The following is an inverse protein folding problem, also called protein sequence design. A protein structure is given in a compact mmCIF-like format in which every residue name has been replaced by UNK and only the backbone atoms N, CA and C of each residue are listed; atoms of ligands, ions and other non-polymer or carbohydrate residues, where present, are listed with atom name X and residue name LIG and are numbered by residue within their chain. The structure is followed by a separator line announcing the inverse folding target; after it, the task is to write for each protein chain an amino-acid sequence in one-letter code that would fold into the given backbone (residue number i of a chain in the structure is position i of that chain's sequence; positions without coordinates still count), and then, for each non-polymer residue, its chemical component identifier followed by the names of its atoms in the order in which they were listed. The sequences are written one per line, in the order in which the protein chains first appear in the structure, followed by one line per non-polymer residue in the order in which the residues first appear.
data_IF_663356188126
#
_entry.id   IF_663356188126
#
_cell.length_a   1.000
_cell.length_b   1.000
_cell.length_c   1.000
_cell.angle_alpha   90.00
_cell.angle_beta   90.00
_cell.angle_gamma   90.00
#
_symmetry.space_group_name_H-M   'P 1'
#
loop_
_entity.id
_entity.type
_entity.pdbx_description
1 polymer ?
#
# COMPACT_ATOMS: atom_id res chain seq x y z
N UNK A 1 22.68 4.41 16.95
CA UNK A 1 21.57 3.70 16.50
C UNK A 1 20.42 4.44 15.71
N UNK A 2 20.70 4.24 14.47
CA UNK A 2 20.26 5.18 13.70
C UNK A 2 18.66 5.64 13.89
N UNK A 3 17.91 6.55 14.15
CA UNK A 3 16.67 7.19 14.40
C UNK A 3 15.39 6.22 13.16
N UNK A 4 15.96 6.39 12.00
CA UNK A 4 15.59 6.10 10.93
C UNK A 4 16.41 4.39 10.37
N UNK A 5 15.12 3.59 9.76
CA UNK A 5 15.67 2.94 8.72
C UNK A 5 14.54 2.34 7.58
N UNK A 6 15.36 3.36 6.39
CA UNK A 6 14.81 3.39 4.95
C UNK A 6 14.98 2.10 4.75
N UNK A 7 14.12 1.02 4.74
CA UNK A 7 14.06 0.17 4.02
C UNK A 7 13.41 0.26 2.04
N UNK A 8 14.27 -0.84 1.12
CA UNK A 8 14.30 -0.52 -0.08
C UNK A 8 13.93 -2.00 -0.71
N UNK A 9 13.07 -2.78 -0.76
CA UNK A 9 13.04 -3.67 -1.86
C UNK A 9 13.24 -4.30 -3.29
N UNK A 10 14.48 -4.51 -3.79
CA UNK A 10 14.67 -4.36 -4.91
C UNK A 10 14.30 -5.79 -5.53
N UNK A 11 14.59 -5.49 -6.99
CA UNK A 11 14.08 -6.79 -8.27
C UNK A 11 14.02 -6.27 -9.30
N UNK A 12 15.54 -6.74 -10.02
CA UNK A 12 14.96 -5.86 -11.49
C UNK A 12 14.90 -4.95 -11.56
N UNK A 13 15.58 -3.34 -11.10
CA UNK A 13 15.11 -2.56 -10.83
C UNK A 13 16.67 -1.19 -11.46
N UNK A 14 17.80 -2.03 -11.94
CA UNK A 14 18.92 -1.11 -12.38
C UNK A 14 18.59 -0.09 -13.21
N UNK A 15 17.32 0.23 -13.47
CA UNK A 15 16.69 1.62 -14.76
C UNK A 15 16.82 2.66 -13.36
N UNK A 16 16.34 2.43 -12.60
CA UNK A 16 15.48 3.73 -11.28
C UNK A 16 16.19 3.51 -9.88
N UNK A 17 17.14 2.84 -9.69
CA UNK A 17 17.56 2.50 -8.27
C UNK A 17 18.68 3.47 -8.27
N UNK A 18 19.40 3.82 -8.52
CA UNK A 18 20.40 5.29 -8.51
C UNK A 18 19.46 6.32 -8.60
N UNK A 19 18.47 6.97 -8.49
CA UNK A 19 18.00 7.79 -8.30
C UNK A 19 16.76 7.63 -6.90
N UNK A 20 16.41 6.46 -6.57
CA UNK A 20 15.82 6.16 -5.82
C UNK A 20 16.78 5.89 -4.50
N UNK A 21 17.87 5.60 -4.33
CA UNK A 21 19.45 5.80 -3.46
C UNK A 21 19.79 7.08 -2.95
N UNK A 22 19.82 7.83 -4.01
CA UNK A 22 20.25 9.29 -4.25
C UNK A 22 19.51 9.99 -3.42
N UNK A 23 17.99 9.49 -3.82
CA UNK A 23 17.10 10.46 -2.74
C UNK A 23 17.02 10.37 -1.22
N UNK A 24 17.68 9.28 -0.92
CA UNK A 24 17.51 8.90 0.48
C UNK A 24 18.94 9.27 0.48
N UNK A 25 20.16 9.24 0.42
CA UNK A 25 22.03 9.63 1.09
C UNK A 25 21.36 11.14 0.97
N UNK A 26 20.59 11.84 0.38
CA UNK A 26 20.65 12.99 0.17
C UNK A 26 20.14 13.67 1.13
N UNK A 27 19.30 12.88 1.92
CA UNK A 27 18.49 13.29 3.20
C UNK A 27 18.83 14.55 3.91
N UNK A 28 18.17 15.23 4.59
CA UNK A 28 18.34 16.84 4.74
C UNK A 28 18.76 15.97 6.72
N UNK A 29 17.92 14.92 6.80
CA UNK A 29 18.25 14.11 8.24
C UNK A 29 19.10 13.47 7.79
N UNK A 30 20.50 13.30 8.59
CA UNK A 30 21.32 12.79 8.40
C UNK A 30 21.32 11.12 9.70
N UNK A 31 20.88 11.05 10.45
CA UNK A 31 20.48 9.69 11.76
C UNK A 31 19.60 9.02 10.54
N UNK A 32 20.06 7.98 9.70
CA UNK A 32 19.78 7.29 9.10
C UNK A 32 20.61 6.00 8.70
N UNK A 33 19.95 4.54 8.76
CA UNK A 33 20.35 3.53 7.82
C UNK A 33 19.78 3.51 6.27
N UNK A 34 20.21 3.40 5.38
CA UNK A 34 19.42 2.75 4.05
C UNK A 34 19.77 0.66 3.91
N UNK A 35 18.79 0.26 4.46
CA UNK A 35 18.41 -1.18 4.41
C UNK A 35 18.25 -1.51 2.62
N UNK A 36 18.71 -1.70 1.60
CA UNK A 36 18.95 -2.53 0.47
C UNK A 36 18.78 -3.72 0.13
N UNK A 37 17.42 -4.39 0.19
CA UNK A 37 17.08 -5.83 0.18
C UNK A 37 17.14 -6.40 -1.39
N UNK A 38 18.24 -6.94 -1.73
CA UNK A 38 17.70 -7.52 -3.39
C UNK A 38 17.42 -8.55 -3.19
N UNK A 39 16.40 -9.07 -3.79
CA UNK A 39 15.47 -10.11 -3.95
C UNK A 39 15.87 -11.27 -4.75
N UNK A 40 17.04 -11.34 -5.16
CA UNK A 40 17.63 -12.24 -6.32
C UNK A 40 17.65 -11.32 -7.33
N UNK A 41 17.73 -10.18 -7.62
CA UNK A 41 17.93 -9.19 -9.00
C UNK A 41 18.80 -10.44 -9.80
N UNK A 42 18.69 -10.06 -11.38
CA UNK A 42 19.42 -11.29 -12.38
C UNK A 42 19.78 -9.55 -13.06
N UNK A 43 19.39 -8.53 -13.12
CA UNK A 43 20.20 -7.61 -13.57
C UNK A 43 21.49 -6.59 -12.87
N UNK A 44 21.71 -5.25 -13.38
CA UNK A 44 22.84 -4.25 -12.59
C UNK A 44 22.18 -4.19 -11.21
N UNK A 45 21.14 -4.50 -10.79
CA UNK A 45 20.71 -3.97 -9.13
C UNK A 45 21.85 -4.47 -8.16
N UNK A 46 22.20 -5.37 -8.43
CA UNK A 46 23.25 -6.05 -6.98
C UNK A 46 24.42 -5.13 -7.29
N UNK A 47 25.17 -4.84 -8.46
CA UNK A 47 26.70 -4.11 -8.43
C UNK A 47 25.83 -2.91 -8.08
N UNK A 48 24.66 -1.82 -8.20
CA UNK A 48 24.62 -0.61 -7.92
C UNK A 48 24.75 -0.78 -6.16
N UNK A 49 24.27 -1.89 -6.21
CA UNK A 49 23.84 -1.75 -4.47
C UNK A 49 25.63 -1.51 -3.95
N UNK A 50 25.97 -2.81 -4.41
CA UNK A 50 27.38 -2.98 -3.55
C UNK A 50 28.13 -1.47 -4.13
N UNK A 51 28.29 -0.41 -5.52
CA UNK A 51 28.78 0.61 -5.70
C UNK A 51 28.55 1.61 -4.25
N UNK A 52 27.36 1.67 -4.14
CA UNK A 52 26.97 2.75 -2.85
C UNK A 52 27.09 2.49 -1.94
N UNK A 53 27.18 0.94 -1.00
CA UNK A 53 27.48 0.50 -0.03
C UNK A 53 28.52 0.70 0.31
N UNK A 54 29.43 0.69 -0.69
CA UNK A 54 31.10 1.21 -0.33
C UNK A 54 31.55 2.53 -0.77
N UNK A 55 30.50 3.68 -0.59
CA UNK A 55 30.45 4.61 -0.91
C UNK A 55 30.00 5.50 0.90
N UNK A 56 29.37 4.88 0.89
CA UNK A 56 28.34 5.12 2.26
C UNK A 56 27.88 4.45 3.31
N UNK A 57 29.16 4.47 4.61
CA UNK A 57 28.59 3.64 5.80
C UNK A 57 27.20 3.10 6.05
N UNK A 58 26.50 4.41 5.49
CA UNK A 58 24.71 4.21 6.23
C UNK A 58 24.18 3.32 5.43
N UNK A 59 24.62 2.83 4.37
CA UNK A 59 23.97 1.74 3.34
C UNK A 59 24.48 0.11 4.01
N UNK A 60 23.58 -0.60 3.86
CA UNK A 60 23.52 -2.00 4.48
C UNK A 60 22.86 -2.71 3.18
N UNK A 61 23.50 -3.85 2.73
CA UNK A 61 22.67 -4.59 1.66
C UNK A 61 22.57 -6.01 2.24
N UNK A 62 21.51 -6.26 2.32
CA UNK A 62 21.24 -7.89 2.06
C UNK A 62 20.72 -8.39 0.67
N UNK A 63 20.89 -9.79 0.66
CA UNK A 63 20.49 -10.38 -0.69
C UNK A 63 20.22 -11.65 -0.27
N UNK A 64 18.86 -12.01 -0.67
CA UNK A 64 18.33 -13.16 -0.64
C UNK A 64 17.63 -14.14 -1.89
N UNK A 65 17.65 -15.43 -1.91
CA UNK A 65 16.69 -15.65 -3.43
C UNK A 65 15.40 -14.63 -3.19
N UNK A 66 15.19 -14.79 -4.40
CA UNK A 66 13.45 -14.14 -4.45
C UNK A 66 12.40 -14.95 -4.21
N UNK A 67 12.10 -14.15 -3.17
CA UNK A 67 10.81 -13.97 -2.23
C UNK A 67 9.31 -13.12 -2.46
N UNK A 68 9.51 -12.63 -3.41
CA UNK A 68 8.75 -11.81 -3.90
C UNK A 68 8.63 -10.39 -2.54
N UNK A 69 7.87 -8.62 -2.85
CA UNK A 69 8.41 -7.74 -2.54
C UNK A 69 7.64 -7.94 -0.51
N UNK A 70 6.61 -8.74 -0.35
CA UNK A 70 6.81 -9.03 0.95
C UNK A 70 7.74 -10.04 1.83
N UNK A 71 8.30 -10.65 1.30
CA UNK A 71 9.63 -11.03 1.81
C UNK A 71 10.74 -10.58 1.87
N UNK A 72 10.95 -9.26 0.73
CA UNK A 72 11.90 -8.61 0.85
C UNK A 72 11.97 -7.66 2.08
N UNK A 73 10.96 -6.98 2.27
CA UNK A 73 10.10 -6.11 3.11
C UNK A 73 10.17 -6.72 4.28
N UNK A 74 9.86 -7.56 5.01
CA UNK A 74 10.11 -8.72 5.88
C UNK A 74 11.52 -8.95 6.31
N UNK A 75 12.47 -9.17 5.40
CA UNK A 75 13.56 -9.42 5.92
C UNK A 75 14.22 -7.97 6.15
N UNK A 76 14.26 -6.89 5.26
CA UNK A 76 14.78 -5.54 5.56
C UNK A 76 14.00 -5.33 7.39
N UNK A 77 13.18 -5.56 7.63
CA UNK A 77 12.23 -5.21 9.30
C UNK A 77 13.19 -6.15 10.36
N UNK A 78 13.48 -7.05 9.25
CA UNK A 78 14.08 -7.91 10.76
C UNK A 78 15.57 -7.53 10.86
N UNK A 79 16.26 -6.94 10.10
CA UNK A 79 17.82 -6.10 9.96
C UNK A 79 17.68 -4.94 10.42
N UNK A 80 16.57 -4.09 10.43
CA UNK A 80 16.68 -2.99 11.13
C UNK A 80 16.71 -2.44 12.04
N UNK A 81 17.84 -1.18 12.28
CA UNK A 81 18.18 -0.97 13.76
C UNK A 81 17.35 0.48 14.11
N UNK A 82 16.88 1.02 13.00
CA UNK A 82 15.85 2.28 13.50
C UNK A 82 15.05 2.21 13.97
N UNK A 83 14.74 3.37 15.35
CA UNK A 83 13.61 3.45 16.09
C UNK A 83 12.29 3.63 14.96
N UNK A 84 12.05 4.38 13.55
CA UNK A 84 11.21 4.02 13.00
C UNK A 84 11.63 3.54 11.64
N UNK A 85 10.65 2.98 10.85
CA UNK A 85 10.86 2.32 9.61
C UNK A 85 10.29 3.18 8.82
N UNK A 86 10.75 3.33 7.19
CA UNK A 86 10.33 3.96 6.37
C UNK A 86 10.34 3.47 5.09
N UNK A 87 9.59 2.63 3.67
CA UNK A 87 9.29 1.88 3.03
C UNK A 87 9.54 2.49 2.05
N UNK A 88 10.41 2.30 0.59
CA UNK A 88 10.32 3.33 -0.32
C UNK A 88 11.08 1.82 -1.49
N UNK A 89 9.91 2.49 -2.27
CA UNK A 89 9.76 0.82 -3.74
C UNK A 89 11.41 1.65 -4.27
N UNK A 90 11.83 0.82 -5.13
CA UNK A 90 13.10 0.75 -5.72
C UNK A 90 13.36 1.66 -7.32
N UNK A 91 11.92 1.95 -7.78
CA UNK A 91 11.68 2.83 -8.40
C UNK A 91 10.99 4.17 -8.28
N UNK A 92 10.88 4.45 -7.10
CA UNK A 92 10.45 5.81 -6.29
C UNK A 92 11.45 7.13 -5.88
N UNK A 93 11.05 7.91 -5.28
CA UNK A 93 11.77 8.76 -5.04
C UNK A 93 11.12 9.63 -3.94
N UNK A 94 12.21 10.63 -2.96
CA UNK A 94 11.52 11.02 -1.42
C UNK A 94 11.59 12.56 -2.00
N UNK A 95 10.91 13.43 -1.02
CA UNK A 95 11.15 14.70 -0.81
C UNK A 95 12.46 15.02 -0.08
N UNK A 96 13.62 15.84 -0.60
CA UNK A 96 14.81 15.94 0.10
C UNK A 96 14.50 15.61 1.97
N UNK A 97 13.57 16.53 2.31
CA UNK A 97 13.35 17.07 3.83
C UNK A 97 12.38 15.71 3.93
N UNK A 98 12.07 14.74 3.51
CA UNK A 98 10.62 13.67 3.68
C UNK A 98 11.08 13.45 5.25
N UNK A 99 12.14 12.74 5.50
CA UNK A 99 12.61 12.12 6.54
C UNK A 99 12.44 12.89 8.01
N UNK A 100 13.29 14.36 7.84
CA UNK A 100 13.10 15.43 8.68
C UNK A 100 12.03 15.83 9.06
N UNK A 101 11.03 16.05 8.05
CA UNK A 101 9.58 15.76 8.76
C UNK A 101 8.25 15.44 9.15
N UNK A 102 8.97 14.01 8.68
CA UNK A 102 7.95 13.11 8.90
C UNK A 102 8.61 12.81 10.94
N UNK A 103 9.75 12.57 11.01
CA UNK A 103 10.60 12.26 12.38
C UNK A 103 10.25 13.18 13.07
N UNK A 104 10.27 14.65 13.20
CA UNK A 104 9.98 15.95 13.71
C UNK A 104 8.21 15.90 13.99
N UNK A 105 7.49 15.71 12.95
CA UNK A 105 5.93 15.08 13.62
C UNK A 105 5.74 14.32 14.58
N UNK A 106 6.62 12.94 14.43
CA UNK A 106 6.42 11.97 15.35
C UNK A 106 6.63 11.94 16.78
N UNK A 107 7.80 13.05 16.69
CA UNK A 107 8.07 13.47 18.17
C UNK A 107 7.39 14.14 18.83
N UNK A 108 7.05 15.40 18.04
CA UNK A 108 6.50 16.40 18.62
C UNK A 108 4.61 16.05 18.83
N UNK A 109 4.31 15.23 18.27
CA UNK A 109 2.55 14.40 18.37
C UNK A 109 2.77 13.24 19.34
N UNK A 110 4.18 12.64 19.38
CA UNK A 110 3.83 11.08 19.63
C UNK A 110 3.08 9.99 18.82
N UNK A 111 2.99 10.60 17.77
CA UNK A 111 2.06 9.70 16.60
C UNK A 111 3.00 8.29 16.65
N UNK A 112 2.38 6.93 16.56
CA UNK A 112 3.25 6.06 16.01
C UNK A 112 3.90 5.49 14.31
N UNK A 113 2.27 6.53 13.95
CA UNK A 113 2.47 6.57 12.21
C UNK A 113 2.17 7.90 11.61
N UNK A 114 3.30 8.33 10.64
CA UNK A 114 3.21 10.00 10.53
C UNK A 114 3.03 9.42 9.33
N UNK A 115 1.88 9.92 8.41
CA UNK A 115 1.95 9.90 6.86
C UNK A 115 2.01 11.47 5.86
N UNK A 116 2.46 11.45 4.83
CA UNK A 116 2.08 12.41 4.00
C UNK A 116 1.80 11.96 2.87
N UNK A 117 1.86 12.67 1.69
CA UNK A 117 0.63 12.43 0.34
C UNK A 117 2.26 12.44 -0.57
N UNK A 118 1.49 10.98 -1.75
CA UNK A 118 2.11 10.54 -2.75
C UNK A 118 1.96 11.71 -3.97
N UNK A 119 2.76 12.09 -4.76
CA UNK A 119 2.25 12.11 -6.29
C UNK A 119 2.59 10.89 -7.08
N UNK A 120 1.80 10.75 -8.12
CA UNK A 120 1.96 9.46 -8.83
C UNK A 120 2.21 10.63 -10.49
N UNK A 121 2.55 10.24 -10.73
CA UNK A 121 3.49 10.73 -12.66
C UNK A 121 4.64 9.85 -13.32
N UNK A 122 4.75 10.39 -14.26
CA UNK A 122 5.54 9.87 -15.08
C UNK A 122 7.28 10.51 -14.95
N UNK A 123 6.86 11.89 -14.25
CA UNK A 123 8.12 12.61 -14.08
C UNK A 123 7.80 13.72 -12.91
N UNK A 124 8.39 14.00 -12.12
CA UNK A 124 8.41 15.36 -11.23
C UNK A 124 9.04 15.55 -10.44
N UNK A 125 8.91 17.29 -10.62
CA UNK A 125 10.02 17.75 -9.13
C UNK A 125 8.82 18.29 -8.27
N UNK A 126 10.18 17.74 -6.91
CA UNK A 126 9.23 18.52 -5.79
C UNK A 126 9.90 20.02 -6.00
N UNK A 127 8.70 20.24 -4.81
CA UNK A 127 8.55 21.70 -4.29
C UNK A 127 9.89 22.09 -3.38
N UNK A 128 10.55 23.52 -3.17
CA UNK A 128 11.87 23.53 -2.55
C UNK A 128 10.91 22.81 -1.00
N UNK A 129 9.99 23.63 -0.51
CA UNK A 129 9.81 23.50 1.00
C UNK A 129 8.86 22.25 1.50
N UNK A 130 8.67 21.70 2.30
CA UNK A 130 7.26 21.02 3.02
C UNK A 130 6.75 21.69 4.14
N UNK A 131 5.41 21.87 3.82
CA UNK A 131 5.09 22.98 5.07
C UNK A 131 4.82 21.76 6.61
N UNK A 132 5.57 22.04 7.58
CA UNK A 132 5.39 21.36 8.83
C UNK A 132 4.35 21.48 9.37
N UNK A 133 3.65 22.58 9.48
CA UNK A 133 2.94 22.64 10.59
C UNK A 133 1.33 22.34 10.09
N UNK A 134 1.11 22.33 8.92
CA UNK A 134 -0.57 21.78 8.53
C UNK A 134 -0.20 19.64 8.85
N UNK A 135 -0.92 19.69 10.17
CA UNK A 135 -0.82 18.22 10.85
C UNK A 135 -1.90 18.21 11.30
N UNK A 136 -2.58 16.81 10.56
CA UNK A 136 -3.95 16.60 11.17
C UNK A 136 -3.87 15.03 12.17
N UNK A 137 -4.17 15.33 13.63
CA UNK A 137 -4.18 13.88 14.10
C UNK A 137 -5.52 13.37 13.92
N UNK A 138 -5.32 12.04 13.94
CA UNK A 138 -6.73 11.12 13.03
C UNK A 138 -6.81 9.97 14.18
N UNK A 139 -7.76 10.37 14.47
CA UNK A 139 -8.25 8.09 14.96
C UNK A 139 -7.86 6.98 14.43
N UNK A 140 -7.30 6.06 14.75
CA UNK A 140 -6.95 4.98 13.77
C UNK A 140 -8.24 4.23 13.54
N UNK A 141 -9.20 4.45 14.51
CA UNK A 141 -10.39 3.63 14.25
C UNK A 141 -11.55 4.33 13.24
N UNK A 142 -11.37 5.62 12.96
CA UNK A 142 -11.79 6.47 12.48
C UNK A 142 -11.27 6.19 10.56
N UNK A 143 -10.19 5.98 10.78
CA UNK A 143 -9.22 6.15 9.63
C UNK A 143 -9.28 4.86 8.73
N UNK A 144 -9.29 4.10 9.79
CA UNK A 144 -9.51 2.46 9.13
C UNK A 144 -10.73 2.60 8.28
N UNK A 145 -11.94 2.89 9.10
CA UNK A 145 -13.41 2.77 8.01
C UNK A 145 -13.08 3.45 7.40
N UNK A 146 -12.56 4.74 7.18
CA UNK A 146 -12.51 5.67 5.76
C UNK A 146 -11.60 4.82 5.05
N UNK A 147 -10.54 4.21 4.81
CA UNK A 147 -10.04 3.30 4.16
C UNK A 147 -11.13 2.19 3.51
N UNK A 148 -11.61 1.46 4.54
CA UNK A 148 -12.34 0.45 3.97
C UNK A 148 -13.32 0.55 3.38
N UNK A 149 -13.60 1.47 3.38
CA UNK A 149 -15.04 2.49 2.62
C UNK A 149 -14.33 3.31 1.36
N UNK A 150 -13.18 3.05 1.27
CA UNK A 150 -12.49 3.88 -0.20
C UNK A 150 -12.68 5.18 0.10
N UNK A 151 -13.02 5.57 1.06
CA UNK A 151 -13.35 7.62 0.97
C UNK A 151 -12.03 8.20 0.21
N UNK A 152 -12.60 9.15 -0.61
CA UNK A 152 -11.56 10.28 -1.19
C UNK A 152 -10.11 10.17 -0.27
N UNK A 153 -8.82 10.70 -0.48
CA UNK A 153 -8.14 11.01 0.22
C UNK A 153 -7.39 9.73 1.58
N UNK A 154 -7.63 9.05 1.37
CA UNK A 154 -7.25 7.75 2.32
C UNK A 154 -6.51 6.91 1.56
N UNK A 155 -5.34 5.95 1.99
CA UNK A 155 -4.44 5.00 1.54
C UNK A 155 -4.27 4.20 2.02
N UNK A 156 -3.76 2.68 1.95
CA UNK A 156 -3.45 1.77 3.11
C UNK A 156 -1.77 1.37 2.33
N UNK A 157 -1.23 1.83 1.52
CA UNK A 157 0.25 1.91 1.25
C UNK A 157 0.56 1.77 2.75
N UNK A 158 2.42 0.89 2.65
CA UNK A 158 3.11 0.99 3.32
C UNK A 158 4.09 2.08 2.82
N UNK A 159 4.06 2.62 1.55
CA UNK A 159 5.26 3.70 1.65
C UNK A 159 4.84 5.32 2.20
N UNK A 160 5.45 6.00 1.53
CA UNK A 160 5.10 7.65 2.48
C UNK A 160 4.49 7.52 3.71
N UNK A 161 4.89 6.43 4.67
CA UNK A 161 4.50 6.56 6.00
C UNK A 161 6.03 6.57 6.56
N UNK A 162 6.06 7.31 7.61
CA UNK A 162 7.02 6.59 9.05
C UNK A 162 6.30 5.71 10.47
N UNK A 163 7.24 4.43 10.41
CA UNK A 163 6.38 3.47 11.55
C UNK A 163 7.11 3.47 12.50
N UNK A 164 6.88 3.85 13.63
CA UNK A 164 7.68 3.63 14.80
C UNK A 164 7.78 1.93 14.58
N UNK A 165 9.40 1.58 14.42
CA UNK A 165 9.53 -0.17 14.33
C UNK A 165 8.56 -0.64 15.40
N UNK A 166 8.33 -0.83 16.09
CA UNK A 166 7.32 -1.51 17.74
C UNK A 166 6.40 -2.02 17.02
N UNK A 167 5.88 -0.86 16.19
CA UNK A 167 4.36 -2.02 15.61
C UNK A 167 4.80 -3.66 14.43
N UNK A 168 5.84 -3.52 14.19
CA UNK A 168 6.11 -4.48 13.27
C UNK A 168 6.47 -5.80 14.08
N UNK A 169 6.61 -5.91 15.46
CA UNK A 169 6.85 -6.63 16.87
C UNK A 169 6.24 -7.86 15.80
N UNK A 170 5.35 -8.22 16.17
CA UNK A 170 4.31 -9.41 15.64
C UNK A 170 3.98 -9.02 14.28
N UNK A 171 3.76 -7.96 13.76
CA UNK A 171 2.95 -8.13 12.50
C UNK A 171 4.11 -8.17 11.39
N UNK A 172 3.68 -8.71 10.13
CA UNK A 172 4.37 -8.75 9.11
C UNK A 172 3.65 -9.16 7.83
N UNK A 173 4.06 -8.27 6.32
CA UNK A 173 3.90 -8.86 5.54
C UNK A 173 3.52 -10.28 5.07
N UNK A 174 1.90 -10.66 4.40
CA UNK A 174 2.45 -11.88 3.63
C UNK A 174 2.52 -11.94 2.97
N UNK A 175 2.92 -13.10 2.38
CA UNK A 175 2.72 -13.23 0.53
C UNK A 175 2.14 -13.22 -0.24
N UNK A 176 1.92 -12.62 -1.16
CA UNK A 176 0.78 -12.41 -2.38
C UNK A 176 0.67 -10.71 -2.47
N UNK A 177 -0.23 -10.56 -3.71
CA UNK A 177 -0.61 -8.97 -3.99
C UNK A 177 -1.44 -8.83 -2.70
N UNK A 178 -1.43 -7.48 -2.89
CA UNK A 178 -2.53 -6.63 -1.78
C UNK A 178 -1.85 -6.52 -0.26
N UNK A 179 -0.81 -7.04 -0.02
CA UNK A 179 0.70 -7.18 1.22
C UNK A 179 -0.53 -5.82 2.15
N UNK A 180 0.13 -4.67 1.46
CA UNK A 180 0.15 -3.53 2.17
C UNK A 180 -1.83 -3.50 3.15
N UNK A 181 -2.50 -3.91 1.93
CA UNK A 181 -4.28 -3.81 2.73
C UNK A 181 -4.36 -5.10 3.35
N UNK A 182 -3.36 -6.33 3.37
CA UNK A 182 -3.62 -7.35 4.81
C UNK A 182 -3.07 -6.78 5.99
N UNK A 183 -2.06 -6.11 5.98
CA UNK A 183 -1.70 -5.61 7.48
C UNK A 183 -1.99 -4.24 7.91
N UNK A 184 -2.40 -2.96 6.94
CA UNK A 184 -2.28 -1.69 7.31
C UNK A 184 -3.31 -1.73 8.69
N UNK A 185 -4.87 -1.87 8.68
CA UNK A 185 -5.55 -2.07 9.82
C UNK A 185 -5.34 -2.70 11.05
N UNK A 186 -4.24 -3.36 11.35
CA UNK A 186 -3.65 -3.37 12.36
C UNK A 186 -2.46 -3.24 12.76
N UNK A 187 -1.89 -2.33 11.84
CA UNK A 187 -0.67 -1.49 12.16
C UNK A 187 -1.25 -0.31 12.45
N UNK A 188 -2.36 0.25 12.06
CA UNK A 188 -3.22 1.33 12.85
C UNK A 188 -3.81 1.48 13.62
N UNK A 189 -4.33 0.34 14.42
CA UNK A 189 -5.19 -0.01 15.39
C UNK A 189 -4.18 -0.13 16.20
N UNK A 190 -2.60 -0.86 16.21
CA UNK A 190 -2.04 -0.77 17.47
C UNK A 190 -1.15 0.33 17.38
N UNK A 191 -1.19 1.56 16.48
CA UNK A 191 -0.97 3.05 16.41
C UNK A 191 -2.03 3.64 17.38
N UNK A 192 -3.18 3.71 17.59
CA UNK A 192 -4.09 4.00 17.97
C UNK A 192 -4.74 5.43 17.70
N UNK A 193 -2.85 6.16 17.32
CA UNK A 193 -3.56 7.64 16.26
C UNK A 193 -2.50 7.48 15.47
N UNK A 194 -3.05 8.30 14.11
CA UNK A 194 -2.05 8.87 13.23
C UNK A 194 -1.96 10.21 12.86
N UNK A 195 -0.74 10.76 12.51
CA UNK A 195 -0.36 12.21 12.14
C UNK A 195 -0.87 12.15 10.27
N UNK A 196 -1.05 12.80 9.95
CA UNK A 196 -1.14 13.24 8.79
C UNK A 196 -0.69 14.67 8.19
N UNK A 197 0.38 14.63 7.42
CA UNK A 197 0.95 16.18 6.69
C UNK A 197 0.59 16.12 5.57
N UNK A 198 -0.13 17.53 5.25
CA UNK A 198 -0.89 17.42 3.60
C UNK A 198 0.33 18.04 2.70
N UNK A 199 1.07 17.56 2.51
CA UNK A 199 2.37 18.07 1.65
C UNK A 199 3.24 16.18 0.72
N UNK A 200 3.02 16.58 -0.33
CA UNK A 200 3.79 15.93 -1.10
C UNK A 200 5.14 15.66 -0.82
N UNK A 201 5.37 14.72 -0.08
CA UNK A 201 6.67 13.80 0.40
C UNK A 201 7.26 12.93 -0.73
N UNK A 202 6.64 12.02 -1.32
CA UNK A 202 6.92 10.96 -2.19
C UNK A 202 6.36 11.03 -3.42
N UNK A 203 7.36 10.41 -4.35
CA UNK A 203 6.88 10.87 -5.23
C UNK A 203 6.95 8.77 -6.42
N UNK A 204 5.96 8.34 -6.55
CA UNK A 204 5.52 7.58 -6.97
C UNK A 204 5.69 7.75 -8.47
N UNK A 205 6.57 6.86 -9.22
CA UNK A 205 6.83 6.82 -10.52
C UNK A 205 5.72 6.09 -11.15
N UNK A 206 4.90 6.25 -12.36
CA UNK A 206 4.18 5.60 -13.11
C UNK A 206 4.62 5.17 -14.71
N UNK A 207 5.15 3.82 -14.77
CA UNK A 207 5.71 3.23 -16.02
C UNK A 207 4.79 2.65 -16.90
N UNK A 208 5.31 1.82 -17.97
CA UNK A 208 4.43 1.02 -18.77
C UNK A 208 4.19 -0.47 -18.01
N UNK A 209 5.36 -0.66 -17.48
CA UNK A 209 5.53 -2.33 -16.57
C UNK A 209 4.59 -2.07 -15.11
N UNK A 210 3.82 -0.77 -14.71
CA UNK A 210 3.30 -0.88 -13.72
C UNK A 210 2.22 -1.82 -13.26
N UNK A 211 2.26 -2.47 -12.15
CA UNK A 211 1.31 -3.38 -11.93
C UNK A 211 -0.27 -3.14 -12.00
N UNK A 212 -0.43 -1.69 -12.11
CA UNK A 212 -1.58 -1.30 -11.96
C UNK A 212 -2.53 -1.77 -13.29
N UNK A 213 -1.58 -1.13 -14.04
CA UNK A 213 -1.88 -1.83 -15.71
C UNK A 213 -3.15 -2.68 -16.31
N UNK A 214 -2.67 -3.84 -15.66
CA UNK A 214 -3.23 -5.14 -16.79
C UNK A 214 -4.16 -6.08 -15.66
N UNK A 215 -4.99 -6.67 -16.27
CA UNK A 215 -5.84 -7.81 -15.30
C UNK A 215 -4.81 -9.46 -15.03
N UNK A 216 -4.45 -9.75 -13.99
CA UNK A 216 -3.28 -10.61 -13.80
C UNK A 216 -4.29 -11.75 -12.58
N UNK A 217 -4.09 -13.15 -13.01
CA UNK A 217 -4.26 -14.01 -11.61
C UNK A 217 -4.56 -13.85 -10.53
N UNK A 218 -3.30 -13.24 -9.96
CA UNK A 218 -2.88 -12.48 -8.79
C UNK A 218 -3.97 -11.49 -8.16
N UNK A 219 -4.48 -11.31 -8.94
CA UNK A 219 -5.94 -10.08 -8.70
C UNK A 219 -6.41 -10.54 -7.63
N UNK A 220 -6.49 -12.45 -7.79
CA UNK A 220 -7.27 -13.04 -7.12
C UNK A 220 -6.82 -13.23 -5.32
N UNK A 221 -5.51 -12.66 -5.47
CA UNK A 221 -5.30 -13.13 -3.43
C UNK A 221 -6.34 -11.63 -2.73
N UNK A 222 -6.74 -10.84 -3.50
CA UNK A 222 -7.67 -9.54 -2.60
C UNK A 222 -8.94 -10.38 -2.08
N UNK A 223 -9.33 -11.44 -2.96
CA UNK A 223 -10.72 -12.26 -2.06
C UNK A 223 -10.02 -12.74 -0.70
N UNK A 224 -8.59 -13.33 -0.65
CA UNK A 224 -8.04 -13.72 1.01
C UNK A 224 -8.13 -12.46 1.78
N UNK A 225 -7.40 -11.99 1.32
CA UNK A 225 -7.19 -10.55 1.86
C UNK A 225 -8.32 -9.93 2.65
N UNK A 226 -9.61 -9.60 1.91
CA UNK A 226 -11.00 -9.16 2.07
C UNK A 226 -11.78 -10.55 3.15
N UNK A 227 -11.78 -11.65 3.01
CA UNK A 227 -12.23 -12.07 4.40
C UNK A 227 -11.36 -12.44 5.59
N UNK A 228 -9.89 -12.21 5.26
CA UNK A 228 -8.98 -11.86 6.79
C UNK A 228 -9.53 -10.93 7.42
N UNK A 229 -9.48 -9.84 6.78
CA UNK A 229 -9.98 -8.34 7.43
C UNK A 229 -10.99 -8.16 7.43
N UNK A 230 -12.29 -8.78 7.25
CA UNK A 230 -13.68 -8.65 7.02
C UNK A 230 -13.65 -9.77 8.96
N UNK A 231 -12.74 -11.20 8.73
CA UNK A 231 -13.15 -11.95 10.35
C UNK A 231 -12.56 -10.85 11.04
N UNK A 232 -11.32 -10.57 10.96
CA UNK A 232 -10.62 -9.98 11.68
C UNK A 232 -11.82 -8.28 12.43
N UNK A 233 -12.51 -7.43 11.55
CA UNK A 233 -13.21 -6.12 11.95
C UNK A 233 -14.36 -6.89 12.75
N UNK A 234 -14.91 -8.25 12.05
CA UNK A 234 -15.92 -8.94 13.12
C UNK A 234 -16.19 -8.73 14.70
N UNK A 235 -14.92 -8.44 15.29
CA UNK A 235 -14.40 -8.77 17.11
C UNK A 235 -14.40 -7.08 17.45
N UNK A 236 -14.26 -5.92 15.94
CA UNK A 236 -13.62 -4.31 16.22
C UNK A 236 -15.26 -4.02 16.60
N UNK A 237 -16.38 -4.06 16.16
CA UNK A 237 -17.33 -3.73 16.55
C UNK A 237 -18.18 -3.62 15.36
N UNK A 238 -19.69 -3.25 15.24
CA UNK A 238 -20.74 -2.95 13.98
C UNK A 238 -20.39 -2.20 13.06
N UNK A 239 -19.55 -0.99 13.25
CA UNK A 239 -19.04 -0.03 12.01
C UNK A 239 -17.96 -0.49 11.31
N UNK A 240 -16.78 -1.38 12.06
CA UNK A 240 -15.83 -1.79 11.49
C UNK A 240 -15.89 -3.11 10.75
N UNK A 241 -16.64 -3.69 11.21
CA UNK A 241 -17.11 -4.67 10.29
C UNK A 241 -18.28 -4.39 9.17
N UNK A 242 -18.73 -3.35 9.04
CA UNK A 242 -19.80 -3.34 7.93
C UNK A 242 -18.61 -2.51 6.83
N UNK A 243 -18.12 -1.54 7.30
CA UNK A 243 -16.59 -0.85 6.04
C UNK A 243 -16.08 -2.08 5.73
N UNK A 244 -16.03 -3.13 6.49
CA UNK A 244 -14.42 -4.66 6.20
C UNK A 244 -16.11 -4.98 4.87
N UNK A 245 -17.10 -5.53 5.10
CA UNK A 245 -18.30 -5.56 3.89
C UNK A 245 -18.30 -4.85 3.05
N UNK A 246 -17.63 -4.02 3.23
CA UNK A 246 -17.85 -2.97 2.34
C UNK A 246 -16.60 -3.09 1.06
N UNK A 247 -15.93 -3.39 2.02
CA UNK A 247 -14.43 -3.09 0.78
C UNK A 247 -14.12 -4.86 0.19
N UNK A 248 -14.54 -5.80 1.20
CA UNK A 248 -15.48 -7.11 0.38
C UNK A 248 -16.39 -7.32 -0.82
N UNK A 249 -17.30 -6.60 -0.55
CA UNK A 249 -18.08 -6.45 -1.96
C UNK A 249 -17.08 -5.63 -3.12
N UNK A 250 -16.48 -4.97 -2.57
CA UNK A 250 -15.52 -4.14 -3.56
C UNK A 250 -14.57 -4.82 -4.22
N UNK A 251 -13.92 -5.76 -3.20
CA UNK A 251 -12.84 -6.60 -3.50
C UNK A 251 -13.77 -8.30 -4.90
N UNK A 252 -14.41 -8.58 -4.41
CA UNK A 252 -15.18 -9.73 -4.99
C UNK A 252 -15.71 -9.00 -6.51
N UNK A 253 -16.47 -8.03 -6.13
CA UNK A 253 -17.53 -7.50 -7.29
C UNK A 253 -16.56 -6.99 -9.01
N UNK A 254 -14.80 -6.37 -8.06
CA UNK A 254 -14.04 -6.08 -9.16
C UNK A 254 -13.20 -7.45 -9.73
N UNK A 255 -13.40 -8.64 -8.81
CA UNK A 255 -13.21 -9.76 -9.27
C UNK A 255 -13.93 -10.62 -10.43
N UNK A 256 -14.94 -10.64 -9.52
CA UNK A 256 -16.26 -10.98 -10.83
C UNK A 256 -15.91 -10.23 -11.86
N UNK A 257 -16.07 -8.78 -12.14
CA UNK A 257 -16.02 -7.87 -13.17
C UNK A 257 -15.14 -8.76 -14.21
N UNK A 258 -13.33 -8.81 -13.70
CA UNK A 258 -12.47 -9.21 -14.17
C UNK A 258 -12.09 -10.42 -14.98
N UNK A 259 -12.52 -11.47 -13.85
CA UNK A 259 -12.87 -12.59 -14.28
C UNK A 259 -13.82 -13.42 -15.84
N UNK A 260 -15.14 -12.38 -15.56
CA UNK A 260 -16.35 -12.30 -16.81
C UNK A 260 -15.32 -11.95 -17.96
N UNK A 261 -14.77 -10.75 -18.11
CA UNK A 261 -14.18 -10.04 -19.42
C UNK A 261 -12.43 -10.66 -19.65
N UNK A 262 -12.29 -11.06 -18.88
CA UNK A 262 -10.59 -12.19 -19.06
C UNK A 262 -10.50 -13.80 -19.10
N UNK A 263 -10.84 -14.31 -18.54
CA UNK A 263 -11.18 -15.46 -18.05
C UNK A 263 -12.24 -16.05 -18.11
N UNK A 264 -13.38 -16.08 -18.60
CA UNK A 264 -14.95 -16.78 -18.63
C UNK A 264 -15.12 -18.05 -18.17
N UNK A 265 -13.53 -18.80 -18.63
CA UNK A 265 -13.37 -20.33 -18.48
C UNK A 265 -13.28 -20.55 -16.66
N UNK A 266 -13.17 -19.72 -15.94
CA UNK A 266 -13.21 -19.61 -14.54
C UNK A 266 -14.47 -19.60 -13.79
N UNK A 267 -15.19 -20.96 -13.84
CA UNK A 267 -16.60 -20.89 -13.63
C UNK A 267 -16.72 -20.64 -12.32
N UNK A 268 -15.99 -21.35 -11.75
CA UNK A 268 -15.84 -21.61 -10.06
C UNK A 268 -16.07 -20.65 -9.43
N UNK A 269 -14.81 -19.66 -9.62
CA UNK A 269 -14.38 -18.90 -9.11
C UNK A 269 -15.42 -16.97 -9.69
N UNK A 270 -16.08 -17.42 -10.22
CA UNK A 270 -17.30 -16.91 -11.11
C UNK A 270 -18.23 -16.89 -10.03
N UNK A 271 -18.36 -18.16 -9.78
CA UNK A 271 -19.55 -18.34 -9.30
C UNK A 271 -19.89 -18.25 -7.51
N UNK A 272 -18.29 -18.37 -7.06
CA UNK A 272 -17.89 -18.38 -5.68
C UNK A 272 -18.20 -16.26 -5.44
N UNK A 273 -17.87 -15.82 -6.37
CA UNK A 273 -17.36 -14.02 -6.43
C UNK A 273 -19.28 -13.86 -6.50
N UNK A 274 -20.13 -14.42 -7.06
CA UNK A 274 -21.75 -14.17 -7.72
C UNK A 274 -22.40 -14.08 -6.39
N UNK A 275 -22.12 -15.63 -5.58
CA UNK A 275 -22.54 -16.17 -3.88
C UNK A 275 -22.17 -14.60 -3.03
N UNK A 276 -20.97 -14.43 -2.64
CA UNK A 276 -20.85 -13.54 -1.96
C UNK A 276 -21.18 -11.97 -2.29
N UNK A 277 -21.28 -11.96 -3.75
CA UNK A 277 -21.84 -10.28 -4.07
C UNK A 277 -23.60 -10.38 -3.47
N UNK A 278 -24.53 -11.64 -3.96
CA UNK A 278 -25.73 -11.85 -3.18
C UNK A 278 -25.54 -11.50 -2.04
N UNK A 279 -25.10 -11.56 -1.03
CA UNK A 279 -25.48 -11.69 0.25
C UNK A 279 -24.83 -10.45 0.63
N UNK A 280 -23.73 -9.29 0.26
CA UNK A 280 -23.22 -7.97 0.30
C UNK A 280 -24.59 -7.37 -0.13
N UNK A 281 -25.24 -7.18 -1.18
CA UNK A 281 -25.29 -6.31 -2.38
C UNK A 281 -26.52 -5.18 -1.44
N UNK A 282 -27.30 -5.85 -0.38
CA UNK A 282 -28.54 -5.00 -0.35
C UNK A 282 -27.85 -4.33 1.30
N UNK A 283 -26.77 -4.24 1.68
CA UNK A 283 -26.14 -3.40 2.47
C UNK A 283 -25.74 -2.47 1.83
N UNK A 284 -24.49 -3.17 1.04
CA UNK A 284 -24.21 -2.11 0.11
C UNK A 284 -25.10 -1.14 -0.75
N UNK A 285 -26.24 -1.48 -1.06
CA UNK A 285 -27.17 -0.24 -1.52
C UNK A 285 -27.76 0.99 -0.91
N UNK A 286 -27.97 0.39 0.56
CA UNK A 286 -28.88 0.93 1.48
C UNK A 286 -28.17 2.09 2.47
N UNK A 287 -26.55 1.46 2.50
CA UNK A 287 -25.47 2.26 3.37
C UNK A 287 -25.11 3.78 2.48
N UNK A 288 -25.35 4.51 3.22
CA UNK A 288 -25.10 6.21 2.72
C UNK A 288 -23.84 6.29 2.89
N UNK A 289 -22.61 5.39 3.34
CA UNK A 289 -20.94 5.37 3.33
C UNK A 289 -20.51 5.08 2.19
N UNK A 290 -21.19 4.03 1.42
CA UNK A 290 -20.76 2.98 0.07
C UNK A 290 -20.50 4.39 -1.04
N UNK A 291 -19.41 3.85 -1.27
CA UNK A 291 -19.33 4.60 -2.65
C UNK A 291 -20.11 4.19 -3.86
N UNK A 292 -20.69 5.67 -4.30
CA UNK A 292 -21.59 5.53 -5.33
C UNK A 292 -20.83 3.70 -6.81
N UNK A 293 -19.99 3.63 -7.21
CA UNK A 293 -19.38 2.76 -8.20
C UNK A 293 -20.05 1.25 -7.20
N UNK A 294 -19.56 1.20 -5.98
CA UNK A 294 -19.83 -0.01 -5.39
C UNK A 294 -21.78 -0.16 -5.35
N UNK A 295 -22.37 0.81 -4.85
CA UNK A 295 -24.05 0.89 -5.21
C UNK A 295 -24.31 0.41 -6.39
N UNK A 296 -23.83 0.97 -7.30
CA UNK A 296 -24.03 1.11 -9.40
C UNK A 296 -24.13 -0.76 -9.33
N UNK A 297 -22.78 -1.14 -8.76
CA UNK A 297 -22.43 -2.57 -9.07
C UNK A 297 -23.40 -3.15 -8.20
N UNK A 298 -23.78 -3.18 -7.15
CA UNK A 298 -24.47 -4.08 -6.27
C UNK A 298 -25.80 -4.25 -6.91
N UNK A 299 -26.34 -2.58 -7.38
CA UNK A 299 -27.92 -3.07 -8.26
C UNK A 299 -27.47 -3.17 -9.34
N UNK A 300 -26.71 -3.36 -10.39
CA UNK A 300 -26.25 -4.08 -11.67
C UNK A 300 -26.86 -5.83 -11.26
N UNK A 301 -25.96 -6.17 -9.99
CA UNK A 301 -25.81 -7.52 -9.75
C UNK A 301 -27.60 -8.30 -9.38
N UNK A 302 -28.14 -7.06 -9.53
CA UNK A 302 -29.58 -7.75 -9.60
C UNK A 302 -30.16 -8.13 -10.87
N UNK A 303 -29.80 -7.12 -11.49
CA UNK A 303 -30.24 -7.27 -13.30
C UNK A 303 -29.82 -8.33 -14.07
N UNK A 304 -28.18 -8.68 -13.79
CA UNK A 304 -27.57 -10.15 -14.13
C UNK A 304 -26.30 -9.80 -14.59
N UNK A 305 -25.61 -10.75 -14.91
CA UNK A 305 -24.63 -11.20 -15.26
C UNK A 305 -24.16 -10.00 -16.62
N UNK A 306 -25.05 -10.38 -17.65
CA UNK A 306 -25.08 -9.57 -18.72
C UNK A 306 -24.94 -8.23 -19.12
N UNK A 307 -25.84 -7.46 -18.04
CA UNK A 307 -25.46 -6.31 -17.86
C UNK A 307 -24.91 -5.73 -16.93
N UNK A 308 -24.25 -6.28 -15.68
CA UNK A 308 -22.98 -6.39 -15.29
C UNK A 308 -20.89 -6.14 -16.26
N UNK A 309 -21.90 -7.02 -17.46
CA UNK A 309 -20.51 -6.74 -18.53
C UNK A 309 -20.63 -5.85 -19.20
N UNK A 310 -22.06 -5.26 -19.81
CA UNK A 310 -22.65 -4.43 -20.81
C UNK A 310 -21.55 -3.13 -19.75
N UNK A 311 -21.99 -2.62 -18.59
CA UNK A 311 -21.71 -1.72 -17.60
C UNK A 311 -19.94 -1.59 -17.52
N UNK A 312 -19.62 -3.05 -17.52
CA UNK A 312 -17.82 -2.90 -16.73
C UNK A 312 -17.20 -2.40 -18.22
N UNK A 313 -17.97 -2.69 -19.40
CA UNK A 313 -17.00 -2.35 -20.83
C UNK A 313 -17.27 -0.71 -20.85
N UNK A 314 -17.82 -0.27 -20.53
CA UNK A 314 -17.89 1.20 -20.68
C UNK A 314 -17.24 1.93 -19.52
N UNK A 315 -16.66 1.50 -18.80
CA UNK A 315 -15.81 1.89 -17.33
C UNK A 315 -14.34 1.28 -18.17
N UNK A 316 -13.54 2.62 -18.57
CA UNK A 316 -11.86 2.23 -18.92
C UNK A 316 -11.24 1.22 -18.06
N UNK A 317 -11.40 1.20 -16.85
CA UNK A 317 -10.75 0.25 -15.96
C UNK A 317 -10.59 -1.07 -15.65
N UNK A 318 -11.36 -1.56 -16.38
CA UNK A 318 -11.52 -2.96 -16.69
C UNK A 318 -11.55 -3.77 -18.53
N UNK A 319 -10.70 -2.72 -18.99
CA UNK A 319 -10.68 -2.77 -20.41
C UNK A 319 -8.82 -2.97 -21.02
N UNK A 320 -8.32 -2.53 -19.74
CA UNK A 320 -6.73 -3.00 -19.73
C UNK A 320 -6.48 -3.91 -18.92
#
# INVERSE_FOLDING_TARGET
MPKISVIVPIYNSERYLRECIKSVIGQSFADIELVLVDDGSTDSSPDICSEYAAGDGRIKVVTQPNGGLSAARNKGIDVAMGEYLFFLDSDDTIHHDALSVLYDVAERTDAKIVAGLPVIAENYVFEKSIDRDAVRICDAEELIADILYQKKDTDNSACWKLFRAKLFDDIRFRDGWFEDLDIFYRLYEKAGKIALIDSVIYFYRRHSDSFINSWSPQRLDILGVAERMSEYMKAKGRRLHSAAEHRRFSAYYNVYVGLMLNQPAKENEIKRCRKVIKQLRRAIIFDRQSRLKNRVGAIASYIGSKFVKKLAKWDSRYCH
#
